data_IF_018221432023
#
_entry.id   IF_018221432023
#
_cell.length_a   1.000
_cell.length_b   1.000
_cell.length_c   1.000
_cell.angle_alpha   90.00
_cell.angle_beta   90.00
_cell.angle_gamma   90.00
#
_symmetry.space_group_name_H-M   'P 1'
#
loop_
_entity.id
_entity.type
_entity.pdbx_description
1 polymer ?
#
# COMPACT_ATOMS: atom_id res chain seq x y z
N UNK A 1 40.91 -21.38 46.78
CA UNK A 1 40.05 -21.32 45.18
C UNK A 1 39.86 -22.35 44.69
N UNK A 2 38.44 -22.46 44.86
CA UNK A 2 37.79 -23.36 44.71
C UNK A 2 36.41 -22.25 44.40
N UNK A 3 35.56 -21.57 43.55
CA UNK A 3 34.27 -20.95 43.71
C UNK A 3 33.38 -22.05 43.69
N UNK A 4 32.44 -21.98 44.29
CA UNK A 4 30.86 -22.56 44.72
C UNK A 4 30.58 -22.02 43.18
N UNK A 5 29.57 -22.51 42.30
CA UNK A 5 28.55 -23.59 43.14
C UNK A 5 26.89 -23.12 42.28
N UNK A 6 26.65 -24.12 41.55
CA UNK A 6 25.30 -24.23 40.93
C UNK A 6 24.45 -22.98 41.36
N UNK A 7 24.14 -22.63 39.63
CA UNK A 7 23.19 -22.34 39.03
C UNK A 7 21.54 -22.80 39.30
N UNK A 8 20.97 -22.55 40.60
CA UNK A 8 19.38 -23.38 40.83
C UNK A 8 18.49 -22.05 39.75
N UNK A 9 18.36 -23.16 38.86
CA UNK A 9 16.96 -23.47 38.37
C UNK A 9 15.79 -22.44 38.45
N UNK A 10 15.90 -21.62 37.28
CA UNK A 10 15.29 -21.32 36.65
C UNK A 10 13.59 -21.69 37.04
N UNK A 11 12.77 -21.30 38.28
CA UNK A 11 11.36 -21.35 38.76
C UNK A 11 11.67 -20.46 39.55
N UNK A 12 10.15 -19.26 39.11
CA UNK A 12 9.14 -18.89 39.15
C UNK A 12 8.53 -17.26 38.87
N UNK A 13 7.54 -17.64 37.86
CA UNK A 13 6.25 -16.90 38.15
C UNK A 13 6.66 -15.50 38.76
N UNK A 14 6.42 -14.56 37.65
CA UNK A 14 6.63 -13.21 36.97
C UNK A 14 6.74 -12.56 36.17
N UNK A 15 6.30 -13.42 34.78
CA UNK A 15 5.95 -12.28 33.59
C UNK A 15 4.61 -11.83 34.04
N UNK A 16 4.61 -10.85 34.83
CA UNK A 16 3.73 -9.49 34.37
C UNK A 16 4.26 -9.15 33.38
N UNK A 17 2.90 -9.68 32.28
CA UNK A 17 3.07 -8.98 30.84
C UNK A 17 3.30 -7.40 31.02
N UNK A 18 4.48 -7.30 31.17
CA UNK A 18 5.38 -5.97 30.92
C UNK A 18 4.75 -5.09 29.65
N UNK A 19 3.93 -4.33 29.62
CA UNK A 19 3.44 -3.44 28.52
C UNK A 19 4.21 -3.50 27.16
N UNK A 20 4.06 -4.18 26.20
CA UNK A 20 4.38 -4.08 24.92
C UNK A 20 4.65 -2.98 24.69
N UNK A 21 5.42 -2.27 24.72
CA UNK A 21 6.54 -0.83 24.29
C UNK A 21 5.75 0.42 23.73
N UNK A 22 5.02 0.92 24.66
CA UNK A 22 5.05 2.67 24.35
C UNK A 22 5.77 3.18 23.26
N UNK A 23 5.23 2.81 22.24
CA UNK A 23 6.24 3.59 21.19
C UNK A 23 5.56 5.29 21.05
N UNK A 24 6.37 6.12 21.86
CA UNK A 24 5.92 7.46 21.75
C UNK A 24 6.69 7.83 20.11
N UNK A 25 6.04 7.47 19.08
CA UNK A 25 6.11 8.43 18.28
C UNK A 25 6.31 9.85 18.04
N UNK A 26 7.50 10.62 18.40
CA UNK A 26 7.58 11.34 19.13
C UNK A 26 6.91 12.89 18.58
N UNK A 27 6.38 13.32 19.32
CA UNK A 27 6.12 14.82 19.89
C UNK A 27 7.26 15.60 19.68
N UNK A 28 7.89 16.24 18.65
CA UNK A 28 8.38 17.41 18.32
C UNK A 28 8.62 17.50 16.38
N UNK A 29 8.80 16.62 16.27
CA UNK A 29 8.78 16.27 14.54
C UNK A 29 7.98 15.39 13.98
N UNK A 30 6.51 15.72 13.66
CA UNK A 30 5.82 14.73 13.35
C UNK A 30 5.82 15.39 12.00
N UNK A 31 6.95 14.60 10.67
CA UNK A 31 6.93 14.63 9.90
C UNK A 31 5.80 14.57 8.87
N UNK A 32 4.92 15.05 8.67
CA UNK A 32 3.39 14.91 7.70
C UNK A 32 3.56 14.75 6.55
N UNK A 33 4.66 15.20 5.88
CA UNK A 33 5.51 14.28 4.41
C UNK A 33 5.80 13.25 4.17
N UNK A 34 6.80 12.56 5.44
CA UNK A 34 6.89 11.68 5.56
C UNK A 34 5.65 10.15 5.44
N UNK A 35 4.83 11.17 6.24
CA UNK A 35 3.21 9.71 6.48
C UNK A 35 2.51 10.47 5.15
N UNK A 36 2.21 11.32 4.60
CA UNK A 36 1.60 11.20 3.19
C UNK A 36 2.22 10.65 2.05
N UNK A 37 3.62 10.98 2.15
CA UNK A 37 4.62 9.93 1.04
C UNK A 37 4.70 8.47 1.22
N UNK A 38 4.31 8.09 2.32
CA UNK A 38 3.87 6.29 2.83
C UNK A 38 2.74 6.54 2.00
N UNK A 39 1.85 7.10 2.77
CA UNK A 39 0.15 6.56 2.24
C UNK A 39 0.21 6.58 0.71
N UNK A 40 0.77 7.86 0.07
CA UNK A 40 0.87 7.84 -1.80
C UNK A 40 1.69 6.51 -2.22
N UNK A 41 2.60 6.13 -1.49
CA UNK A 41 2.85 4.90 -1.95
C UNK A 41 2.83 3.37 -1.86
N UNK A 42 1.91 3.71 -0.65
CA UNK A 42 1.23 2.25 -0.08
C UNK A 42 -0.25 2.16 -1.30
N UNK A 43 -0.76 3.41 -2.02
CA UNK A 43 -1.69 3.71 -2.65
C UNK A 43 -1.09 3.50 -4.06
N UNK A 44 -0.01 3.60 -4.32
CA UNK A 44 0.47 3.27 -6.03
C UNK A 44 0.93 1.54 -6.01
N UNK A 45 1.40 1.14 -5.02
CA UNK A 45 1.57 -0.56 -4.48
C UNK A 45 0.40 -1.20 -4.89
N UNK A 46 -0.77 -0.50 -4.59
CA UNK A 46 -2.09 -1.49 -4.32
C UNK A 46 -2.71 -1.31 -5.40
N UNK A 47 -2.29 0.35 -6.10
CA UNK A 47 -2.52 0.18 -8.03
C UNK A 47 -2.08 -0.69 -8.80
N UNK A 48 -0.55 -0.47 -8.64
CA UNK A 48 -0.13 -1.59 -9.15
C UNK A 48 -0.37 -3.29 -9.30
N UNK A 49 -0.58 -4.00 -7.93
CA UNK A 49 -1.51 -4.87 -7.91
C UNK A 49 -3.07 -5.29 -8.46
N UNK A 50 -3.43 -4.22 -8.30
CA UNK A 50 -4.83 -4.08 -8.59
C UNK A 50 -4.78 -4.57 -10.10
N UNK A 51 -4.35 -3.42 -10.97
CA UNK A 51 -3.88 -3.28 -12.57
C UNK A 51 -3.50 -4.70 -13.29
N UNK A 52 -2.50 -5.70 -12.34
CA UNK A 52 -1.95 -6.53 -12.93
C UNK A 52 -3.31 -8.11 -12.33
N UNK A 53 -3.62 -7.81 -11.43
CA UNK A 53 -5.64 -8.54 -11.40
C UNK A 53 -6.41 -7.97 -12.45
N UNK A 54 -6.70 -6.83 -12.51
CA UNK A 54 -7.97 -6.48 -13.34
C UNK A 54 -7.64 -7.19 -14.97
N UNK A 55 -6.17 -7.30 -15.53
CA UNK A 55 -5.52 -7.43 -16.83
C UNK A 55 -6.26 -8.98 -17.02
N UNK A 56 -6.28 -9.88 -16.44
CA UNK A 56 -6.71 -11.50 -16.08
C UNK A 56 -5.30 -12.43 -16.59
N UNK A 57 -3.59 -11.11 -16.46
CA UNK A 57 -2.56 -11.99 -17.76
C UNK A 57 -2.13 -13.43 -16.45
N UNK A 58 -2.32 -13.11 -15.15
CA UNK A 58 -2.31 -13.87 -14.11
C UNK A 58 -3.24 -14.84 -13.47
N UNK A 59 -3.10 -16.19 -13.54
CA UNK A 59 -4.19 -16.60 -12.77
C UNK A 59 -4.70 -16.23 -11.56
N UNK A 60 -6.05 -16.65 -10.92
CA UNK A 60 -6.37 -16.08 -9.84
C UNK A 60 -5.43 -16.71 -8.22
N UNK A 61 -5.04 -18.01 -8.75
CA UNK A 61 -3.82 -18.85 -7.72
C UNK A 61 -3.07 -17.98 -7.24
N UNK A 62 -2.41 -16.66 -7.67
CA UNK A 62 -1.14 -15.62 -7.99
C UNK A 62 -1.46 -14.68 -7.28
N UNK A 63 -2.70 -15.16 -6.77
CA UNK A 63 -3.15 -13.22 -6.38
C UNK A 63 -3.41 -14.15 -4.36
N UNK A 64 -3.44 -13.08 -3.27
CA UNK A 64 -4.16 -13.04 -2.20
C UNK A 64 -4.92 -11.98 -1.88
N UNK A 65 -5.91 -12.56 -1.10
CA UNK A 65 -7.27 -11.01 -0.92
C UNK A 65 -6.88 -10.54 0.36
N UNK A 66 -6.35 -9.56 0.83
CA UNK A 66 -6.41 -8.46 2.26
C UNK A 66 -6.88 -7.35 1.82
N UNK A 67 -7.09 -7.19 3.23
CA UNK A 67 -7.89 -6.25 3.73
C UNK A 67 -7.45 -4.16 3.54
N UNK A 68 -7.62 -3.46 2.95
CA UNK A 68 -6.99 -2.37 2.43
C UNK A 68 -8.17 -1.07 3.15
N UNK A 69 -8.04 -0.67 4.53
CA UNK A 69 -9.09 0.31 4.68
C UNK A 69 -10.42 -0.69 4.95
N UNK A 70 -11.46 -0.47 4.17
CA UNK A 70 -12.75 -0.63 3.97
C UNK A 70 -12.76 -2.00 2.97
N UNK A 71 -12.20 -1.49 2.31
CA UNK A 71 -12.30 -2.73 0.92
C UNK A 71 -11.30 -4.08 0.98
N UNK A 72 -11.77 -4.92 -0.03
CA UNK A 72 -10.84 -5.55 -0.34
C UNK A 72 -9.75 -5.98 -1.90
N UNK A 73 -8.78 -6.27 -1.37
CA UNK A 73 -8.13 -6.29 -2.88
C UNK A 73 -6.69 -7.37 -3.15
N UNK A 74 -6.71 -7.88 -4.08
CA UNK A 74 -5.90 -8.66 -4.45
C UNK A 74 -5.16 -8.94 -4.78
N UNK A 75 -3.89 -8.79 -4.23
CA UNK A 75 -2.06 -8.78 -4.13
C UNK A 75 -1.47 -10.14 -4.51
N UNK A 76 -0.56 -9.79 -5.61
CA UNK A 76 0.28 -10.52 -6.24
C UNK A 76 1.41 -11.16 -5.31
N UNK A 77 1.42 -12.52 -5.43
CA UNK A 77 2.17 -13.19 -4.15
C UNK A 77 3.35 -13.61 -5.09
N UNK A 78 3.52 -13.57 -6.64
CA UNK A 78 4.56 -13.89 -7.44
C UNK A 78 5.61 -12.90 -6.92
N UNK A 79 6.68 -13.57 -6.94
CA UNK A 79 8.09 -13.13 -6.11
C UNK A 79 8.94 -12.37 -7.17
N UNK A 80 8.50 -12.40 -8.48
CA UNK A 80 9.08 -12.02 -9.61
C UNK A 80 8.36 -10.45 -9.52
N UNK A 81 6.74 -10.30 -9.86
CA UNK A 81 6.31 -9.46 -9.54
C UNK A 81 6.26 -8.51 -8.36
N UNK A 82 6.38 -8.97 -7.39
CA UNK A 82 6.32 -8.26 -5.81
C UNK A 82 7.44 -7.34 -6.16
N UNK A 83 8.86 -8.23 -6.12
CA UNK A 83 9.91 -7.36 -6.45
C UNK A 83 10.50 -6.37 -7.22
N UNK A 84 9.30 -6.66 -8.71
CA UNK A 84 9.54 -5.34 -9.59
C UNK A 84 8.62 -4.23 -9.43
N UNK A 85 7.64 -4.29 -8.27
CA UNK A 85 6.67 -3.58 -7.79
C UNK A 85 7.78 -2.95 -7.34
N UNK A 86 8.12 -3.58 -5.37
CA UNK A 86 8.76 -2.94 -5.06
C UNK A 86 10.01 -1.43 -5.17
N UNK A 87 10.80 -2.36 -6.00
CA UNK A 87 12.15 -1.92 -6.69
C UNK A 87 11.55 -0.39 -7.62
N UNK A 88 10.44 -0.51 -8.40
CA UNK A 88 9.88 0.43 -9.33
C UNK A 88 9.39 1.46 -8.31
N UNK A 89 8.91 1.29 -7.11
CA UNK A 89 8.51 2.42 -6.24
C UNK A 89 9.08 2.88 -5.29
N UNK A 90 10.39 1.80 -4.88
CA UNK A 90 11.40 2.47 -4.17
C UNK A 90 12.13 3.94 -4.85
N UNK A 91 11.83 3.95 -6.31
CA UNK A 91 12.24 5.44 -7.20
C UNK A 91 11.59 6.51 -7.27
N UNK A 92 10.09 6.01 -7.11
CA UNK A 92 9.50 7.23 -7.11
C UNK A 92 9.22 7.44 -5.92
N UNK A 93 8.91 6.85 -4.46
CA UNK A 93 9.53 7.63 -3.25
C UNK A 93 10.28 8.67 -3.50
N UNK A 94 11.30 9.00 -3.80
CA UNK A 94 12.21 9.99 -3.89
C UNK A 94 11.53 11.33 -4.90
N UNK A 95 10.81 10.84 -5.68
CA UNK A 95 9.95 11.97 -6.45
C UNK A 95 8.37 12.36 -5.51
N UNK A 96 7.99 12.02 -4.82
CA UNK A 96 7.08 12.24 -3.86
C UNK A 96 7.63 13.04 -3.05
N UNK A 97 8.75 12.20 -2.16
CA UNK A 97 9.56 13.31 -1.46
C UNK A 97 9.56 14.76 -1.58
N UNK A 98 10.13 14.91 -3.00
CA UNK A 98 10.48 16.10 -3.69
C UNK A 98 9.21 17.07 -4.04
N UNK A 99 7.80 16.51 -3.80
CA UNK A 99 6.77 17.30 -4.21
C UNK A 99 7.15 17.18 -6.31
N UNK A 100 7.78 16.36 -6.95
CA UNK A 100 8.06 16.02 -8.21
C UNK A 100 7.31 15.43 -9.25
N UNK A 101 6.75 14.30 -8.47
CA UNK A 101 6.06 13.17 -8.98
C UNK A 101 4.26 13.81 -9.34
N UNK A 102 4.31 14.19 -10.70
CA UNK A 102 3.07 15.19 -11.29
C UNK A 102 1.49 13.79 -11.80
N UNK A 103 2.47 12.35 -12.16
CA UNK A 103 1.78 11.70 -12.90
C UNK A 103 2.41 10.17 -12.15
N UNK A 104 1.26 9.38 -12.34
CA UNK A 104 2.15 8.19 -12.33
C UNK A 104 0.96 7.37 -13.10
N UNK A 105 1.26 6.35 -13.71
CA UNK A 105 0.99 5.07 -14.63
C UNK A 105 1.33 3.75 -14.16
N UNK A 106 0.08 3.06 -13.88
CA UNK A 106 0.21 1.44 -13.63
C UNK A 106 -0.37 0.76 -14.91
N UNK A 107 0.51 0.51 -15.49
CA UNK A 107 0.04 -0.41 -17.30
C UNK A 107 1.00 -1.84 -17.15
N UNK A 108 -0.04 -2.30 -18.26
CA UNK A 108 0.38 -3.44 -18.73
C UNK A 108 0.39 -3.55 -20.00
N UNK A 109 1.90 -3.97 -20.66
CA UNK A 109 2.28 -4.15 -22.21
C UNK A 109 2.49 -5.55 -22.67
N UNK A 110 1.88 -5.38 -24.01
CA UNK A 110 2.23 -6.63 -24.45
C UNK A 110 3.54 -6.92 -25.08
N UNK A 111 4.47 -7.60 -26.21
CA UNK A 111 5.75 -7.90 -26.26
C UNK A 111 6.15 -6.75 -27.43
N UNK A 112 5.30 -6.18 -28.04
CA UNK A 112 5.11 -4.51 -28.71
C UNK A 112 4.94 -3.35 -28.34
N UNK A 113 5.38 -3.47 -26.95
CA UNK A 113 5.02 -2.33 -26.28
C UNK A 113 4.23 -1.34 -26.16
N UNK A 114 2.91 -2.01 -26.56
CA UNK A 114 1.29 -1.55 -26.67
C UNK A 114 1.09 -1.82 -24.97
N UNK A 115 0.07 -0.60 -24.60
CA UNK A 115 -0.73 -0.44 -23.82
C UNK A 115 -1.73 -1.03 -23.55
N UNK A 116 -2.05 -2.90 -22.75
CA UNK A 116 -3.55 -3.30 -22.76
C UNK A 116 -4.08 -2.58 -22.09
N UNK A 117 -3.78 -2.35 -20.58
CA UNK A 117 -4.29 -1.50 -19.66
C UNK A 117 -3.30 -0.10 -18.96
N UNK A 118 -4.04 0.60 -18.67
CA UNK A 118 -3.80 1.78 -17.96
C UNK A 118 -3.95 2.98 -16.84
N UNK A 119 -4.00 2.45 -16.02
CA UNK A 119 -4.13 3.39 -14.77
C UNK A 119 -3.10 4.73 -14.56
N UNK A 120 -3.93 6.05 -14.90
CA UNK A 120 -3.16 6.82 -14.85
C UNK A 120 -3.74 7.58 -13.33
N UNK A 121 -2.93 8.02 -12.54
CA UNK A 121 -3.08 8.93 -11.16
C UNK A 121 -2.24 9.97 -11.70
N UNK A 122 -3.19 11.31 -11.33
CA UNK A 122 -2.66 12.61 -11.18
C UNK A 122 -2.79 12.74 -10.07
N UNK A 123 -0.88 13.75 -9.40
CA UNK A 123 -0.98 14.12 -8.38
C UNK A 123 -0.45 15.36 -8.71
N UNK A 124 -1.56 15.50 -8.59
CA UNK A 124 -1.84 17.55 -8.19
C UNK A 124 -0.92 17.67 -6.88
N UNK A 125 -0.04 18.48 -6.94
CA UNK A 125 0.93 19.39 -5.74
C UNK A 125 0.30 20.07 -4.82
N UNK A 126 -1.65 19.96 -4.50
CA UNK A 126 -1.96 20.23 -3.78
C UNK A 126 -1.44 20.12 -2.27
N UNK A 127 -0.62 21.21 -2.19
CA UNK A 127 0.35 21.69 -0.90
C UNK A 127 0.44 20.39 0.28
N UNK A 128 1.20 19.35 0.27
CA UNK A 128 1.27 18.62 1.64
C UNK A 128 1.53 20.43 2.50
N UNK A 129 0.94 20.93 2.73
CA UNK A 129 0.88 22.19 3.53
C UNK A 129 0.39 21.40 5.01
N UNK A 130 1.59 21.67 4.99
CA UNK A 130 1.94 21.35 6.58
C UNK A 130 0.63 22.03 7.77
N UNK A 131 -0.18 20.67 7.76
CA UNK A 131 -1.24 21.13 8.53
C UNK A 131 -1.30 22.21 9.60
N UNK A 132 -1.82 22.84 10.18
CA UNK A 132 -1.78 23.75 11.00
C UNK A 132 -2.03 22.63 12.68
N UNK A 133 -2.85 21.93 12.50
CA UNK A 133 -3.01 21.09 13.60
C UNK A 133 -2.82 19.54 13.13
N UNK A 134 -2.44 19.04 14.60
CA UNK A 134 -2.89 17.39 14.23
C UNK A 134 -4.16 16.95 13.80
N UNK A 135 -5.05 17.05 14.70
CA UNK A 135 -6.25 17.01 13.94
C UNK A 135 -6.84 17.27 12.61
N UNK A 136 -6.50 18.54 11.90
CA UNK A 136 -6.43 18.60 10.18
C UNK A 136 -5.77 17.58 10.02
N UNK A 137 -4.74 17.33 10.10
CA UNK A 137 -3.80 16.62 9.24
C UNK A 137 -3.98 15.00 9.59
N UNK A 138 -5.16 14.77 10.53
CA UNK A 138 -5.38 13.91 10.63
C UNK A 138 -7.19 13.43 9.49
N UNK A 139 -7.91 14.49 9.82
CA UNK A 139 -8.85 14.84 8.86
C UNK A 139 -8.38 14.61 7.56
N UNK A 140 -7.42 15.37 7.07
CA UNK A 140 -7.07 14.96 5.70
C UNK A 140 -6.61 13.91 4.94
N UNK A 141 -5.66 12.98 5.89
CA UNK A 141 -5.07 11.72 5.73
C UNK A 141 -6.27 10.65 5.72
N UNK A 142 -7.44 10.94 6.35
CA UNK A 142 -8.45 10.32 6.31
C UNK A 142 -9.44 10.09 4.93
N UNK A 143 -9.63 11.77 4.59
CA UNK A 143 -10.14 11.78 3.30
C UNK A 143 -8.88 11.21 2.36
N UNK A 144 -8.10 11.74 2.18
CA UNK A 144 -6.95 10.59 1.41
C UNK A 144 -7.26 9.87 1.23
N UNK A 145 -6.88 8.85 2.29
CA UNK A 145 -7.22 7.48 2.62
C UNK A 145 -8.76 6.65 1.68
N UNK A 146 -9.70 7.75 1.88
CA UNK A 146 -10.91 7.01 1.51
C UNK A 146 -11.54 7.59 0.08
N UNK A 147 -10.68 8.32 -0.91
CA UNK A 147 -10.62 8.43 -1.98
C UNK A 147 -9.60 7.40 -2.51
N UNK A 148 -8.75 7.09 -1.86
CA UNK A 148 -7.46 6.21 -2.52
C UNK A 148 -8.59 4.90 -2.50
N UNK A 149 -8.95 4.25 -1.62
CA UNK A 149 -10.07 3.30 -1.07
C UNK A 149 -11.46 3.32 -2.62
N UNK A 150 -11.60 4.57 -2.59
CA UNK A 150 -12.47 4.30 -3.63
C UNK A 150 -12.10 4.48 -5.08
N UNK A 151 -11.07 4.96 -5.33
CA UNK A 151 -10.15 4.95 -6.29
C UNK A 151 -10.35 3.22 -7.46
N UNK A 152 -9.73 2.40 -5.94
CA UNK A 152 -8.98 1.11 -6.10
C UNK A 152 -10.74 0.44 -6.56
N UNK A 153 -11.77 0.47 -5.52
CA UNK A 153 -12.82 0.32 -5.62
C UNK A 153 -13.44 0.28 -7.34
N UNK A 154 -13.79 1.76 -7.72
CA UNK A 154 -14.11 1.89 -8.97
C UNK A 154 -13.49 0.98 -10.04
N UNK A 155 -12.25 0.51 -9.94
CA UNK A 155 -11.53 0.15 -10.90
C UNK A 155 -11.63 -1.53 -10.76
N UNK A 156 -12.04 -2.02 -9.80
CA UNK A 156 -13.06 -2.85 -9.71
C UNK A 156 -14.19 -3.67 -10.43
N UNK A 157 -15.06 -2.42 -9.97
CA UNK A 157 -16.44 -2.50 -10.51
C UNK A 157 -16.28 -2.44 -11.76
N UNK A 158 -15.82 -1.48 -12.26
CA UNK A 158 -15.36 -1.25 -13.84
C UNK A 158 -14.84 -2.39 -14.55
N UNK A 159 -13.90 -3.21 -13.98
CA UNK A 159 -13.41 -4.51 -14.29
C UNK A 159 -14.60 -5.98 -14.63
N UNK A 160 -14.89 -6.06 -13.45
CA UNK A 160 -16.48 -6.84 -13.25
C UNK A 160 -18.00 -6.85 -14.24
N UNK A 161 -17.86 -5.29 -14.39
CA UNK A 161 -19.27 -4.90 -15.47
C UNK A 161 -18.77 -5.44 -17.08
N UNK A 162 -17.51 -5.28 -16.70
CA UNK A 162 -16.92 -5.82 -18.24
C UNK A 162 -17.06 -7.74 -18.36
N UNK A 163 -16.64 -7.97 -17.17
CA UNK A 163 -16.78 -9.43 -17.31
C UNK A 163 -18.09 -9.92 -17.59
N UNK A 164 -19.23 -9.05 -16.73
CA UNK A 164 -20.54 -9.92 -16.93
C UNK A 164 -21.24 -9.07 -18.37
N UNK A 165 -20.67 -8.21 -19.10
CA UNK A 165 -21.57 -7.88 -20.54
C UNK A 165 -20.78 -8.99 -21.46
N UNK A 166 -19.67 -9.33 -21.53
CA UNK A 166 -19.23 -10.27 -22.17
C UNK A 166 -19.79 -11.78 -21.64
N UNK A 167 -20.16 -12.23 -20.56
CA UNK A 167 -20.62 -13.22 -20.44
C UNK A 167 -21.88 -13.37 -20.67
N UNK A 168 -22.78 -12.11 -20.85
CA UNK A 168 -24.18 -12.18 -21.35
C UNK A 168 -24.55 -12.05 -22.83
N UNK A 169 -23.39 -11.67 -23.71
CA UNK A 169 -22.91 -12.02 -24.92
C UNK A 169 -22.56 -13.42 -25.61
N UNK A 170 -22.46 -14.46 -24.73
CA UNK A 170 -22.69 -15.85 -25.22
C UNK A 170 -23.80 -16.62 -24.80
N UNK A 171 -24.82 -16.09 -25.70
CA UNK A 171 -26.07 -17.03 -26.06
C UNK A 171 -26.04 -17.55 -27.59
#
# INVERSE_FOLDING_TARGET
>A
MVKEGSGRECISRGILAKQAAVIKVGSKSFDQKEGVTYIILDYLKWLCHTTIFVSCLYPSKAFITIAYGRIFLHKCIDKNVVQYIDRSLHSVSRWIRRCKLKAFSACVVDDNERVIIEFLVQIQSLFIQVADSISNYRTQIAILKRNMERSLLHIFEAHNEVDRIENKGVV
#
